data_IF_280631696059
#
_entry.id   IF_280631696059
#
_cell.length_a   1.000
_cell.length_b   1.000
_cell.length_c   1.000
_cell.angle_alpha   90.00
_cell.angle_beta   90.00
_cell.angle_gamma   90.00
#
_symmetry.space_group_name_H-M   'P 1'
#
loop_
_entity.id
_entity.type
_entity.pdbx_description
1 polymer ?
#
# COMPACT_ATOMS: atom_id res chain seq x y z
N UNK A 1 11.66 13.57 9.10
CA UNK A 1 11.31 13.00 9.95
C UNK A 1 10.98 11.66 9.05
N UNK A 2 12.14 11.00 8.82
CA UNK A 2 12.23 9.63 7.62
C UNK A 2 11.96 8.30 8.96
N UNK A 3 11.26 8.47 9.61
CA UNK A 3 11.10 7.12 10.83
C UNK A 3 10.63 6.39 9.63
N UNK A 4 11.11 5.08 9.79
CA UNK A 4 10.32 3.67 9.56
C UNK A 4 8.93 3.53 10.09
N UNK A 5 7.84 2.82 9.35
CA UNK A 5 6.73 2.07 9.83
C UNK A 5 5.11 3.20 9.55
N UNK A 6 5.62 4.57 8.72
CA UNK A 6 3.90 5.63 8.67
C UNK A 6 3.53 3.97 7.92
N UNK A 7 2.04 4.37 8.37
CA UNK A 7 0.88 3.63 7.61
C UNK A 7 -0.30 4.61 7.11
N UNK A 8 -0.72 4.08 6.34
CA UNK A 8 -2.16 4.68 5.75
C UNK A 8 -2.97 3.76 5.75
N UNK A 9 -4.14 3.56 6.04
CA UNK A 9 -5.45 2.22 6.21
C UNK A 9 -6.66 2.92 5.28
N UNK A 10 -7.41 2.40 5.19
CA UNK A 10 -8.84 2.67 4.21
C UNK A 10 -9.79 1.55 4.47
N UNK A 11 -10.81 1.86 5.44
CA UNK A 11 -11.98 0.80 5.12
C UNK A 11 -12.60 0.95 4.09
N UNK A 12 -12.97 0.16 3.44
CA UNK A 12 -13.39 -0.06 2.73
C UNK A 12 -15.35 -0.19 2.30
N UNK A 13 -15.74 -0.59 3.69
CA UNK A 13 -17.17 -0.41 4.19
C UNK A 13 -18.15 -1.82 4.21
N UNK A 14 -17.62 -2.40 3.30
CA UNK A 14 -18.05 -4.09 2.88
C UNK A 14 -16.75 -5.05 2.72
N UNK A 15 -17.12 -6.30 3.25
CA UNK A 15 -16.00 -7.23 2.14
C UNK A 15 -15.64 -7.43 0.74
N UNK A 16 -14.95 -7.06 0.27
CA UNK A 16 -15.07 -7.18 -0.97
C UNK A 16 -13.31 -7.88 -1.82
N UNK A 17 -13.81 -8.88 -2.89
CA UNK A 17 -12.65 -9.07 -3.59
C UNK A 17 -11.76 -8.24 -4.52
N UNK A 18 -10.23 -8.17 -4.04
CA UNK A 18 -9.72 -7.37 -4.56
C UNK A 18 -8.23 -7.94 -4.82
N UNK A 19 -7.83 -7.77 -5.89
CA UNK A 19 -6.61 -8.17 -7.06
C UNK A 19 -5.41 -7.19 -7.28
N UNK A 20 -5.62 -6.28 -6.96
CA UNK A 20 -4.85 -4.26 -6.64
C UNK A 20 -4.92 -3.41 -6.06
N UNK A 21 -4.22 -2.81 -5.75
CA UNK A 21 -3.88 -1.10 -5.40
C UNK A 21 -2.97 -0.13 -6.36
N UNK A 22 -3.21 0.51 -6.18
CA UNK A 22 -2.42 1.44 -7.64
C UNK A 22 -2.01 2.71 -6.21
N UNK A 23 -1.06 3.06 -5.88
CA UNK A 23 -0.23 4.08 -4.91
C UNK A 23 0.32 5.54 -5.84
N UNK A 24 -0.42 6.70 -5.71
CA UNK A 24 0.32 7.64 -6.23
C UNK A 24 0.99 8.56 -5.45
N UNK A 25 2.30 8.62 -5.18
CA UNK A 25 3.03 8.96 -4.56
C UNK A 25 3.57 10.73 -4.69
N UNK A 26 3.64 11.45 -3.60
CA UNK A 26 3.67 13.10 -3.72
C UNK A 26 4.92 12.76 -4.66
N UNK A 27 6.40 12.67 -4.78
CA UNK A 27 7.48 12.88 -5.31
C UNK A 27 7.47 11.36 -5.95
N UNK A 28 8.49 11.71 -7.12
CA UNK A 28 8.94 10.84 -7.74
C UNK A 28 10.40 10.06 -7.38
N UNK A 29 10.28 9.35 -6.16
CA UNK A 29 11.29 9.26 -5.25
C UNK A 29 11.44 7.46 -4.90
N UNK A 30 12.16 7.09 -3.98
CA UNK A 30 11.96 5.42 -4.01
C UNK A 30 11.62 5.10 -2.39
N UNK A 31 10.50 4.82 -2.70
CA UNK A 31 9.31 4.40 -1.83
C UNK A 31 9.37 2.84 -1.59
N UNK A 32 9.87 2.25 -0.48
CA UNK A 32 9.90 1.10 0.13
C UNK A 32 8.16 0.89 0.86
N UNK A 33 7.89 -0.48 0.72
CA UNK A 33 6.46 -0.34 1.24
C UNK A 33 5.70 -1.61 1.02
N UNK A 34 4.74 -1.93 2.23
CA UNK A 34 4.30 -2.98 2.12
C UNK A 34 2.59 -2.47 1.66
N UNK A 35 1.81 -3.85 1.50
CA UNK A 35 0.33 -3.75 1.23
C UNK A 35 -0.12 -4.87 1.97
N UNK A 36 -1.10 -5.01 2.89
CA UNK A 36 -1.74 -5.90 3.93
C UNK A 36 -3.32 -5.26 3.92
N UNK A 37 -3.84 -6.47 3.97
CA UNK A 37 -5.42 -6.66 4.13
C UNK A 37 -5.77 -6.99 4.51
N UNK A 38 -7.06 -7.05 5.25
CA UNK A 38 -7.71 -7.90 6.39
C UNK A 38 -9.50 -7.54 6.20
N UNK A 39 -9.97 -8.54 6.90
CA UNK A 39 -11.26 -8.62 6.66
C UNK A 39 -12.16 -8.18 8.07
N UNK A 40 -11.07 -8.15 9.26
CA UNK A 40 -11.35 -7.90 10.55
C UNK A 40 -10.73 -6.81 11.08
N UNK A 41 -10.06 -6.12 10.32
CA UNK A 41 -8.95 -5.27 11.18
C UNK A 41 -7.88 -5.44 11.92
N UNK A 42 -7.61 -6.98 12.52
CA UNK A 42 -7.07 -7.25 13.23
C UNK A 42 -6.00 -8.50 13.20
N UNK A 43 -6.41 -9.43 11.72
CA UNK A 43 -5.52 -10.07 11.13
C UNK A 43 -5.03 -9.52 9.90
N UNK A 44 -4.19 -9.44 9.87
CA UNK A 44 -3.42 -8.90 8.57
C UNK A 44 -2.56 -9.75 7.62
N UNK A 45 -3.33 -10.49 6.59
CA UNK A 45 -2.68 -10.63 5.29
C UNK A 45 -1.25 -9.84 4.47
N UNK A 46 -0.27 -9.91 4.06
CA UNK A 46 0.53 -9.40 3.55
C UNK A 46 0.30 -9.68 1.99
N UNK A 47 0.03 -8.65 1.48
CA UNK A 47 -0.64 -9.21 -0.13
C UNK A 47 0.56 -8.92 -1.45
N UNK A 48 1.36 -7.77 -0.53
CA UNK A 48 2.51 -7.08 -1.24
C UNK A 48 3.54 -6.84 -0.26
N UNK A 49 4.76 -6.79 -0.89
CA UNK A 49 5.90 -6.77 -0.08
C UNK A 49 7.03 -5.77 -1.25
N UNK A 50 7.19 -4.95 -1.24
CA UNK A 50 7.94 -3.72 -1.84
C UNK A 50 8.83 -3.32 -1.05
N UNK A 51 9.25 -3.92 0.06
CA UNK A 51 10.33 -3.55 1.22
C UNK A 51 11.84 -3.59 0.34
N UNK A 52 12.08 -3.67 -0.74
CA UNK A 52 13.43 -3.31 -1.26
C UNK A 52 12.72 -2.95 -2.51
N UNK A 53 12.33 -2.00 -3.08
CA UNK A 53 11.20 -1.53 -3.86
C UNK A 53 12.50 -0.20 -4.76
N UNK A 54 13.21 -0.74 -6.00
CA UNK A 54 13.79 -0.10 -6.67
C UNK A 54 13.14 0.38 -7.63
N UNK A 55 11.84 1.09 -8.19
CA UNK A 55 10.98 2.08 -8.84
C UNK A 55 11.04 3.50 -7.65
N UNK A 56 11.28 4.51 -8.47
CA UNK A 56 11.49 5.79 -8.87
C UNK A 56 9.80 6.33 -9.04
N UNK A 57 9.10 5.46 -9.78
CA UNK A 57 7.60 5.49 -10.40
C UNK A 57 6.90 6.43 -9.19
N UNK A 58 6.30 8.03 -9.69
CA UNK A 58 5.12 8.33 -9.20
C UNK A 58 3.84 7.52 -8.74
N UNK A 59 3.16 7.13 -9.85
CA UNK A 59 2.49 5.90 -9.69
C UNK A 59 2.41 4.26 -9.62
N UNK A 60 2.67 3.85 -8.71
CA UNK A 60 3.07 2.24 -8.47
C UNK A 60 1.72 1.36 -8.28
N UNK A 61 1.25 0.60 -9.68
CA UNK A 61 0.74 -0.53 -9.42
C UNK A 61 0.78 -1.55 -8.81
N UNK A 62 0.16 -2.33 -8.01
CA UNK A 62 0.43 -3.58 -7.66
C UNK A 62 -0.59 -4.55 -7.64
N UNK A 63 -0.32 -5.29 -8.44
CA UNK A 63 -1.30 -6.44 -8.19
C UNK A 63 -0.96 -7.56 -7.70
N UNK A 64 -2.03 -8.52 -7.11
CA UNK A 64 -1.88 -9.70 -6.00
C UNK A 64 -2.72 -10.51 -6.45
N UNK A 65 -2.86 -12.14 -6.16
CA UNK A 65 -3.71 -13.00 -6.06
C UNK A 65 -5.21 -12.23 -5.35
N UNK A 66 -6.27 -12.91 -6.07
CA UNK A 66 -7.50 -12.57 -5.50
C UNK A 66 -7.76 -12.86 -3.81
N UNK A 67 -7.50 -11.54 -2.83
CA UNK A 67 -8.18 -11.65 -1.57
C UNK A 67 -9.43 -10.52 -1.25
N UNK A 68 -10.02 -11.45 -0.17
CA UNK A 68 -11.41 -10.64 0.77
C UNK A 68 -10.63 -9.58 1.37
N UNK A 69 -11.26 -8.54 1.24
CA UNK A 69 -10.62 -7.82 2.08
C UNK A 69 -12.08 -6.42 2.62
N UNK A 70 -11.67 -6.04 4.07
CA UNK A 70 -12.81 -4.66 3.71
C UNK A 70 -11.32 -3.64 4.49
N UNK A 71 -10.40 -3.80 4.75
CA UNK A 71 -9.58 -3.25 5.26
C UNK A 71 -8.33 -3.19 4.02
N UNK A 72 -7.58 -2.23 3.92
CA UNK A 72 -6.22 -1.95 3.21
C UNK A 72 -5.53 -1.09 3.77
N UNK A 73 -4.60 -1.51 4.22
CA UNK A 73 -3.63 -1.04 5.23
C UNK A 73 -1.80 -0.94 3.83
N UNK A 74 -1.10 0.20 3.57
CA UNK A 74 -0.06 0.54 3.37
C UNK A 74 0.73 0.87 4.35
N UNK A 75 1.76 0.20 4.44
CA UNK A 75 2.89 0.66 5.31
C UNK A 75 4.08 1.10 4.83
N UNK A 76 4.60 2.19 4.92
CA UNK A 76 6.21 2.81 4.57
C UNK A 76 7.28 1.88 5.14
N UNK A 77 8.02 1.13 4.84
CA UNK A 77 9.24 0.43 5.50
C UNK A 77 10.16 1.00 5.67
N UNK A 78 10.61 2.00 4.54
CA UNK A 78 12.05 2.91 3.71
C UNK A 78 11.88 4.04 2.77
N UNK A 79 12.51 4.58 2.95
CA UNK A 79 12.52 6.15 2.06
C UNK A 79 13.88 6.71 2.02
N UNK A 80 13.89 7.25 1.00
CA UNK A 80 15.32 7.93 1.42
C UNK A 80 15.66 8.94 2.48
N UNK A 81 17.01 9.57 3.01
CA UNK A 81 16.91 10.42 3.80
C UNK A 81 16.59 12.29 3.27
N UNK A 82 15.86 12.35 4.45
CA UNK A 82 15.17 14.23 3.75
C UNK A 82 14.00 14.07 3.17
N UNK A 83 13.24 13.01 2.93
CA UNK A 83 12.15 12.83 2.30
C UNK A 83 11.27 12.54 3.91
N UNK A 84 9.33 12.63 3.18
CA UNK A 84 8.79 11.79 4.60
C UNK A 84 7.65 11.56 3.35
N UNK A 85 6.97 10.21 4.49
CA UNK A 85 6.23 9.43 3.58
C UNK A 85 4.94 10.37 3.03
N UNK A 86 4.51 9.95 2.12
CA UNK A 86 3.54 11.10 1.53
C UNK A 86 3.22 10.66 0.49
N UNK A 87 1.52 10.29 -0.16
CA UNK A 87 0.86 9.61 -1.13
C UNK A 87 -0.22 11.21 -1.24
N UNK A 88 -0.51 11.08 -2.36
CA UNK A 88 -1.74 11.72 -3.10
C UNK A 88 -2.68 10.93 -3.14
N UNK A 89 -3.42 9.54 -3.57
CA UNK A 89 -4.11 8.93 -4.24
C UNK A 89 -3.91 7.47 -3.85
N UNK A 90 -4.98 6.31 -3.55
CA UNK A 90 -5.00 5.42 -3.18
C UNK A 90 -6.29 4.73 -4.29
N UNK A 91 -5.59 3.93 -5.11
CA UNK A 91 -7.22 3.38 -5.48
C UNK A 91 -6.99 1.76 -5.40
N UNK A 92 -7.93 1.64 -5.07
CA UNK A 92 -8.19 -0.11 -4.76
C UNK A 92 -9.24 -0.58 -5.82
N UNK A 93 -8.79 -1.93 -6.31
CA UNK A 93 -9.58 -2.19 -7.41
C UNK A 93 -10.10 -4.03 -7.21
N UNK A 94 -11.08 -4.48 -7.94
CA UNK A 94 -11.89 -5.33 -7.40
C UNK A 94 -11.71 -6.03 -8.22
N UNK A 95 -11.42 -7.38 -7.97
CA UNK A 95 -11.24 -8.98 -8.66
C UNK A 95 -11.99 -9.02 -9.84
N UNK A 96 -11.86 -9.37 -11.00
CA UNK A 96 -13.11 -10.24 -11.42
C UNK A 96 -13.52 -11.80 -11.40
#
# INVERSE_FOLDING_TARGET
NSNANHWWKVDLGDIYPIDGVEINWEYAELYNYVIEVSIDNNNWIKVVDKSNNDSNEKNQMSGFSKENARYVRITVTGLKSGYWASMNECKVFYAK
#
